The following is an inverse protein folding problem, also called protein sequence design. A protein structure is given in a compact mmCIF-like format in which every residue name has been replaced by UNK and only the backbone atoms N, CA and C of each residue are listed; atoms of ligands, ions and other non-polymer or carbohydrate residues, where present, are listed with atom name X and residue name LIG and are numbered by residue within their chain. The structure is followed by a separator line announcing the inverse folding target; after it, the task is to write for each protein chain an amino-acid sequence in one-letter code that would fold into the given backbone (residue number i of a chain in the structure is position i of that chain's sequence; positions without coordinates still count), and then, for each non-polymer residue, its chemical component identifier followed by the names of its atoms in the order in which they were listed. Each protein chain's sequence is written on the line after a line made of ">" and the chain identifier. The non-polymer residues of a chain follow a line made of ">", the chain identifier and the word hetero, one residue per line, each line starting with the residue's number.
data_IF_814851471585
#
_entry.id   IF_814851471585
#
_cell.length_a   1.000
_cell.length_b   1.000
_cell.length_c   1.000
_cell.angle_alpha   90.00
_cell.angle_beta   90.00
_cell.angle_gamma   90.00
#
_symmetry.space_group_name_H-M   'P 1'
#
loop_
_entity.id
_entity.type
_entity.pdbx_description
1 polymer ?
#
# COMPACT_ATOMS: atom_id res chain seq x y z
N UNK A 1 1.64 -22.03 -21.42
CA UNK A 1 0.59 -21.76 -20.82
C UNK A 1 1.05 -19.77 -19.89
N UNK A 2 0.67 -19.10 -20.79
CA UNK A 2 1.17 -17.49 -20.49
C UNK A 2 0.39 -17.17 -19.29
N UNK A 3 1.33 -17.17 -18.24
CA UNK A 3 0.66 -16.64 -16.51
C UNK A 3 0.68 -14.97 -17.62
N UNK A 4 -1.02 -15.32 -17.36
CA UNK A 4 -1.76 -13.18 -17.84
C UNK A 4 -0.85 -12.64 -16.66
N UNK A 5 -0.34 -11.59 -16.98
CA UNK A 5 0.28 -10.33 -16.73
C UNK A 5 -0.22 -9.62 -16.10
N UNK A 6 -0.80 -9.85 -14.80
CA UNK A 6 -2.27 -9.53 -13.74
C UNK A 6 -1.43 -8.12 -13.49
N UNK A 7 -2.18 -6.91 -14.12
CA UNK A 7 -2.42 -5.35 -13.83
C UNK A 7 -0.83 -4.97 -12.57
N UNK A 8 0.06 -4.85 -13.13
CA UNK A 8 1.00 -3.59 -12.50
C UNK A 8 0.41 -2.21 -13.08
N UNK A 9 -0.50 -1.80 -13.88
CA UNK A 9 -0.51 -0.39 -13.62
C UNK A 9 -1.38 -0.46 -12.41
N UNK A 10 -1.53 -0.54 -11.57
CA UNK A 10 -2.41 -0.52 -10.88
C UNK A 10 -1.91 -0.07 -8.96
N UNK A 11 -0.51 -0.15 -9.31
CA UNK A 11 0.64 0.02 -7.89
C UNK A 11 1.13 1.15 -8.32
N UNK A 12 1.12 1.67 -9.34
CA UNK A 12 1.45 3.43 -9.54
C UNK A 12 0.23 4.21 -9.03
N UNK A 13 -1.00 3.77 -9.66
CA UNK A 13 -1.69 4.57 -9.21
C UNK A 13 -2.18 4.55 -8.07
N UNK A 14 -2.57 3.43 -6.70
CA UNK A 14 -2.19 3.59 -5.45
C UNK A 14 -1.64 4.31 -4.69
N UNK A 15 0.04 4.53 -5.12
CA UNK A 15 1.08 5.17 -4.91
C UNK A 15 0.71 6.36 -5.11
N UNK A 16 0.55 7.12 -6.06
CA UNK A 16 -0.04 8.12 -6.18
C UNK A 16 -1.09 9.05 -5.44
N UNK A 17 -2.82 8.33 -5.34
CA UNK A 17 -3.52 8.51 -4.81
C UNK A 17 -3.09 8.68 -3.16
N UNK A 18 -2.26 7.63 -2.63
CA UNK A 18 -1.91 7.94 -1.16
C UNK A 18 -1.04 8.88 -0.93
N UNK A 19 -0.12 9.36 -2.13
CA UNK A 19 0.37 10.62 -1.67
C UNK A 19 -0.31 11.74 -1.50
N UNK A 20 -1.26 12.14 -2.49
CA UNK A 20 -2.12 13.07 -3.07
C UNK A 20 -3.08 13.27 -1.50
N UNK A 21 -3.52 11.99 -0.94
CA UNK A 21 -3.83 12.37 0.16
C UNK A 21 -3.15 12.78 1.96
N UNK A 22 -2.02 11.82 1.54
CA UNK A 22 -0.76 12.61 2.79
C UNK A 22 -0.88 14.14 2.86
N UNK A 23 -0.72 14.48 0.93
CA UNK A 23 0.10 15.76 1.26
C UNK A 23 -1.47 16.88 1.33
N UNK A 24 -2.66 16.31 0.66
CA UNK A 24 -3.88 17.16 1.36
C UNK A 24 -4.09 17.35 2.82
N UNK A 25 -3.95 16.10 3.41
CA UNK A 25 -4.14 16.00 4.73
C UNK A 25 -3.16 16.44 5.69
N UNK A 26 -1.87 17.06 5.38
CA UNK A 26 -1.32 17.12 5.84
C UNK A 26 -0.25 18.70 5.53
N UNK A 27 -0.85 19.35 4.68
CA UNK A 27 -0.42 20.49 3.93
C UNK A 27 -0.66 21.49 3.41
N UNK A 28 -2.00 21.57 3.71
CA UNK A 28 -2.76 22.89 2.93
C UNK A 28 -2.36 23.88 2.66
N UNK A 29 -2.68 24.38 1.56
CA UNK A 29 -2.35 25.69 1.10
C UNK A 29 -1.01 26.09 0.63
N UNK A 30 0.26 25.13 0.82
CA UNK A 30 1.62 25.11 0.39
C UNK A 30 1.51 25.26 -0.88
N UNK A 31 0.57 24.92 -1.76
CA UNK A 31 0.78 24.69 -3.05
C UNK A 31 0.64 26.43 -3.71
N UNK A 32 1.35 26.87 -4.62
CA UNK A 32 1.31 27.81 -5.72
C UNK A 32 0.60 27.33 -6.74
N UNK A 33 0.90 26.40 -7.81
CA UNK A 33 0.45 26.06 -9.03
C UNK A 33 1.33 25.12 -9.36
N UNK A 34 0.29 24.24 -10.47
CA UNK A 34 1.05 23.04 -10.90
C UNK A 34 0.96 23.05 -12.33
N UNK A 35 2.12 22.70 -12.69
CA UNK A 35 2.03 22.80 -14.56
C UNK A 35 2.33 21.42 -14.82
N UNK A 36 1.08 20.69 -15.52
CA UNK A 36 1.34 19.43 -16.28
C UNK A 36 1.38 19.54 -17.76
N UNK A 37 2.97 19.53 -18.11
CA UNK A 37 3.45 19.72 -19.40
C UNK A 37 3.35 18.77 -20.19
N UNK A 38 3.57 18.53 -21.59
CA UNK A 38 3.97 17.35 -22.21
C UNK A 38 2.77 16.61 -22.13
N UNK A 39 1.42 16.52 -21.60
CA UNK A 39 0.24 15.87 -21.02
C UNK A 39 -0.16 14.97 -22.33
N UNK A 40 0.32 13.32 -22.41
CA UNK A 40 -0.19 12.59 -23.23
C UNK A 40 -1.77 12.39 -23.23
N UNK A 41 -2.22 11.88 -23.91
CA UNK A 41 -4.17 11.43 -24.53
C UNK A 41 -4.40 10.90 -22.82
N UNK A 42 -3.40 9.68 -22.85
CA UNK A 42 -3.77 9.07 -21.82
C UNK A 42 -4.22 9.54 -20.03
N UNK A 43 -3.42 11.08 -20.13
CA UNK A 43 -3.84 11.88 -18.97
C UNK A 43 -4.99 12.21 -19.19
N UNK A 44 -6.17 12.14 -19.83
CA UNK A 44 -7.62 12.56 -19.88
C UNK A 44 -8.63 11.40 -19.31
N UNK A 45 -7.72 10.23 -19.01
CA UNK A 45 -8.09 8.94 -18.69
C UNK A 45 -7.88 9.05 -16.66
N UNK A 46 -6.44 9.18 -16.64
CA UNK A 46 -6.06 9.14 -15.25
C UNK A 46 -6.23 10.56 -14.62
N UNK A 47 -6.43 11.49 -14.85
CA UNK A 47 -6.98 12.88 -14.13
C UNK A 47 -8.28 12.72 -13.21
N UNK A 48 -9.27 12.47 -14.10
CA UNK A 48 -10.51 12.05 -13.70
C UNK A 48 -10.51 11.13 -12.63
N UNK A 49 -9.78 10.31 -12.54
CA UNK A 49 -9.66 8.94 -11.33
C UNK A 49 -8.99 9.93 -10.31
N UNK A 50 -8.13 10.50 -10.27
CA UNK A 50 -7.46 11.02 -9.48
C UNK A 50 -7.85 12.36 -8.53
N UNK A 51 -9.00 12.88 -9.41
CA UNK A 51 -10.13 14.27 -9.10
C UNK A 51 -10.93 13.84 -8.16
N UNK A 52 -11.50 13.14 -8.03
CA UNK A 52 -12.33 12.83 -6.43
C UNK A 52 -10.95 13.37 -5.06
N UNK A 53 -9.80 12.79 -4.93
CA UNK A 53 -8.94 12.82 -4.25
C UNK A 53 -7.99 13.70 -3.74
N UNK A 54 -8.49 14.89 -4.81
CA UNK A 54 -7.54 16.43 -5.24
C UNK A 54 -8.95 17.50 -4.60
N UNK A 55 -8.66 18.29 -3.41
CA UNK A 55 -9.08 19.15 -3.28
C UNK A 55 -9.45 20.54 -3.99
N UNK A 56 -10.93 21.27 -4.39
CA UNK A 56 -10.98 21.80 -5.08
C UNK A 56 -9.79 23.36 -5.25
N UNK A 57 -9.64 23.51 -4.60
CA UNK A 57 -8.48 24.52 -3.73
C UNK A 57 -6.84 24.05 -4.95
N UNK A 58 -6.82 23.05 -5.02
CA UNK A 58 -5.76 22.14 -5.26
C UNK A 58 -6.05 22.08 -6.61
N UNK A 59 -7.32 21.31 -6.94
CA UNK A 59 -7.49 21.35 -8.56
C UNK A 59 -7.73 22.91 -9.46
N UNK A 60 -7.82 24.22 -8.96
CA UNK A 60 -7.84 25.15 -9.56
C UNK A 60 -6.47 25.52 -9.35
N UNK A 61 -5.12 25.19 -8.96
CA UNK A 61 -3.77 26.13 -9.04
C UNK A 61 -3.41 24.62 -10.35
N UNK A 62 -4.07 23.56 -10.86
CA UNK A 62 -3.56 22.71 -11.60
C UNK A 62 -4.13 23.06 -13.16
N UNK A 63 -2.76 23.87 -14.33
CA UNK A 63 -2.71 23.84 -15.76
C UNK A 63 -2.26 22.78 -16.46
N UNK A 64 -3.31 21.89 -16.91
CA UNK A 64 -2.67 21.16 -18.28
C UNK A 64 -2.71 21.67 -19.31
N UNK A 65 -1.59 21.11 -19.88
CA UNK A 65 -0.63 21.41 -21.60
C UNK A 65 -0.32 20.21 -21.92
N UNK A 66 -1.06 20.23 -23.48
CA UNK A 66 -0.58 18.93 -24.23
C UNK A 66 0.88 19.37 -24.73
N UNK A 67 1.02 18.75 -25.92
CA UNK A 67 2.77 18.51 -26.56
C UNK A 67 2.77 19.84 -26.86
N UNK A 68 2.37 21.11 -26.86
CA UNK A 68 2.29 21.89 -27.63
C UNK A 68 3.53 23.09 -27.18
N UNK A 69 4.74 22.97 -27.23
CA UNK A 69 6.12 23.60 -26.08
C UNK A 69 5.65 24.68 -26.44
N UNK A 70 5.43 25.75 -27.22
CA UNK A 70 4.94 27.18 -27.10
C UNK A 70 3.86 27.66 -26.03
N UNK A 71 3.01 26.52 -26.11
CA UNK A 71 1.89 27.14 -24.99
C UNK A 71 2.00 27.10 -23.69
N UNK A 72 2.64 25.73 -23.34
CA UNK A 72 3.29 25.54 -21.81
C UNK A 72 4.88 26.31 -21.21
N UNK A 73 5.28 26.56 -22.17
CA UNK A 73 6.63 27.19 -21.93
C UNK A 73 6.21 29.11 -21.19
N UNK A 74 5.54 29.35 -22.77
CA UNK A 74 4.56 30.62 -22.16
C UNK A 74 4.27 30.94 -21.02
N UNK A 75 3.21 29.61 -20.22
CA UNK A 75 2.87 29.38 -19.28
C UNK A 75 3.34 29.56 -17.89
N UNK A 76 4.73 28.84 -18.60
CA UNK A 76 5.65 28.85 -17.20
C UNK A 76 6.25 30.17 -16.92
N UNK A 77 6.57 30.49 -17.95
CA UNK A 77 7.67 32.17 -18.03
C UNK A 77 6.98 33.29 -17.25
N UNK A 78 5.77 33.08 -17.51
CA UNK A 78 4.72 34.07 -16.86
C UNK A 78 4.78 33.72 -15.38
N UNK A 79 4.93 32.98 -14.88
CA UNK A 79 5.04 32.75 -13.10
C UNK A 79 6.32 32.35 -12.55
N UNK A 80 7.51 32.40 -13.65
CA UNK A 80 9.16 31.77 -13.20
C UNK A 80 10.25 32.18 -14.01
N UNK A 81 10.97 32.89 -13.57
CA UNK A 81 11.92 33.50 -13.95
C UNK A 81 12.86 32.80 -14.84
N UNK A 82 12.85 33.15 -16.73
CA UNK A 82 13.67 31.99 -16.79
C UNK A 82 15.14 31.73 -16.49
N UNK A 83 16.23 32.52 -15.59
CA UNK A 83 17.51 32.41 -15.07
C UNK A 83 16.89 31.12 -13.88
N UNK A 84 16.08 31.11 -13.14
CA UNK A 84 15.69 29.78 -12.41
C UNK A 84 15.17 28.75 -12.98
N UNK A 85 14.47 28.58 -13.92
CA UNK A 85 14.24 27.66 -14.66
C UNK A 85 14.86 26.42 -15.83
N UNK A 86 14.95 25.29 -15.68
CA UNK A 86 16.14 24.40 -16.88
C UNK A 86 15.61 24.93 -18.03
N UNK A 87 16.49 24.79 -18.68
CA UNK A 87 16.47 24.79 -20.40
C UNK A 87 15.44 23.69 -20.78
N UNK A 88 15.54 22.46 -20.31
CA UNK A 88 14.79 21.68 -21.18
C UNK A 88 13.46 22.21 -20.63
N UNK A 89 12.90 22.89 -19.55
CA UNK A 89 11.92 23.36 -19.27
C UNK A 89 11.22 24.69 -19.96
N UNK A 90 11.97 25.61 -20.62
CA UNK A 90 12.24 26.66 -21.62
C UNK A 90 12.82 27.84 -20.65
N UNK A 91 13.62 27.66 -19.69
CA UNK A 91 14.42 28.40 -18.99
C UNK A 91 15.90 28.77 -19.79
N UNK A 92 16.60 29.18 -19.24
CA UNK A 92 17.90 29.61 -19.59
C UNK A 92 19.02 29.05 -18.57
N UNK A 93 18.43 28.29 -17.23
CA UNK A 93 19.32 27.69 -16.61
C UNK A 93 19.73 26.26 -16.76
N UNK A 94 21.16 26.28 -16.60
CA UNK A 94 22.09 24.53 -17.35
C UNK A 94 22.92 24.36 -15.62
N UNK A 95 23.06 23.28 -15.73
CA UNK A 95 24.53 22.74 -14.68
C UNK A 95 25.99 23.67 -14.88
N UNK A 96 26.70 23.43 -14.10
CA UNK A 96 28.16 24.08 -14.37
C UNK A 96 28.88 23.25 -15.45
N UNK A 97 28.35 22.26 -16.20
CA UNK A 97 29.04 21.52 -17.01
C UNK A 97 27.81 21.62 -18.70
N UNK A 98 27.22 22.90 -18.44
CA UNK A 98 25.68 23.31 -19.16
C UNK A 98 25.41 22.26 -19.36
N UNK A 99 24.79 21.17 -19.25
CA UNK A 99 23.87 20.58 -19.10
C UNK A 99 22.61 21.06 -19.16
N UNK A 100 21.64 21.19 -19.87
CA UNK A 100 20.40 21.89 -20.19
C UNK A 100 18.89 21.28 -19.01
N UNK A 101 19.38 19.99 -18.66
CA UNK A 101 18.29 19.02 -17.92
C UNK A 101 18.61 19.55 -15.71
N UNK A 102 19.70 20.22 -16.26
CA UNK A 102 19.77 20.37 -14.45
C UNK A 102 19.98 18.91 -13.67
N UNK A 103 20.48 18.00 -14.18
CA UNK A 103 20.74 16.54 -13.51
C UNK A 103 21.37 16.73 -12.19
N UNK A 104 22.48 17.89 -11.86
CA UNK A 104 22.64 18.01 -10.55
C UNK A 104 21.69 18.35 -9.23
N UNK A 105 20.66 18.96 -10.11
CA UNK A 105 19.27 18.96 -9.00
C UNK A 105 17.75 18.22 -9.27
N UNK A 106 18.11 18.33 -10.60
CA UNK A 106 16.42 16.65 -11.01
C UNK A 106 16.70 15.63 -11.61
N UNK A 107 16.59 15.07 -10.72
CA UNK A 107 16.29 13.27 -11.14
C UNK A 107 15.45 12.91 -12.45
N UNK A 108 16.18 12.91 -13.43
CA UNK A 108 15.49 12.21 -14.23
C UNK A 108 14.79 10.78 -14.49
N UNK A 109 15.04 10.03 -13.78
CA UNK A 109 14.96 8.21 -13.90
C UNK A 109 15.63 7.79 -14.03
N UNK A 110 15.08 6.44 -14.30
CA UNK A 110 15.71 5.71 -15.68
C UNK A 110 15.25 4.42 -15.05
N UNK A 111 15.58 3.16 -15.75
CA UNK A 111 15.43 1.74 -15.97
C UNK A 111 16.03 1.47 -14.19
N UNK A 112 15.46 1.06 -12.98
CA UNK A 112 16.07 0.59 -12.13
C UNK A 112 16.89 -0.96 -11.86
N UNK A 113 18.15 -0.99 -11.66
CA UNK A 113 18.27 -2.25 -12.24
C UNK A 113 18.15 -3.56 -11.39
N UNK A 114 17.69 -4.44 -11.64
CA UNK A 114 17.27 -5.92 -11.08
C UNK A 114 17.80 -6.14 -10.06
N UNK A 115 18.98 -5.70 -9.92
CA UNK A 115 19.47 -6.08 -8.57
C UNK A 115 19.28 -5.34 -7.30
N UNK A 116 18.58 -4.60 -7.20
CA UNK A 116 17.66 -3.70 -6.22
C UNK A 116 16.24 -3.92 -6.15
N UNK A 117 15.55 -4.91 -7.01
CA UNK A 117 14.04 -5.78 -6.87
C UNK A 117 14.05 -6.86 -5.96
N UNK A 118 13.51 -6.24 -4.83
CA UNK A 118 12.87 -7.03 -3.95
C UNK A 118 12.79 -9.14 -4.19
N UNK A 119 13.42 -9.29 -3.76
CA UNK A 119 13.70 -11.00 -4.42
C UNK A 119 13.53 -11.96 -3.17
N UNK A 120 12.52 -11.08 -1.80
CA UNK A 120 12.06 -12.44 -1.42
C UNK A 120 10.32 -12.79 -1.44
N UNK A 121 10.79 -14.13 -2.14
CA UNK A 121 9.99 -14.48 -2.50
C UNK A 121 8.84 -15.00 -0.79
N UNK A 122 8.01 -14.44 -0.44
CA UNK A 122 6.99 -15.36 1.10
C UNK A 122 6.81 -16.48 0.59
N UNK A 123 7.47 -17.12 1.85
CA UNK A 123 7.01 -18.80 1.86
C UNK A 123 5.86 -19.03 2.17
N UNK A 124 5.21 -19.35 1.24
CA UNK A 124 3.68 -20.26 0.74
C UNK A 124 3.49 -21.41 1.03
N UNK A 125 4.55 -22.30 1.60
CA UNK A 125 4.46 -23.62 2.29
C UNK A 125 3.60 -24.00 3.42
N UNK A 126 2.62 -24.73 3.02
CA UNK A 126 1.42 -25.01 3.96
C UNK A 126 0.57 -23.62 4.37
N UNK A 127 0.73 -23.23 3.82
CA UNK A 127 -0.40 -21.63 4.38
C UNK A 127 -1.73 -22.22 3.12
N UNK A 128 -2.64 -21.52 3.46
CA UNK A 128 -3.86 -21.20 2.78
C UNK A 128 -4.05 -20.14 2.10
N UNK A 129 -4.73 -19.99 0.91
CA UNK A 129 -4.87 -18.62 0.46
C UNK A 129 -6.49 -17.93 0.78
N UNK A 130 -6.29 -16.79 0.69
CA UNK A 130 -7.93 -15.90 0.56
C UNK A 130 -7.48 -15.13 -0.55
N UNK A 131 -8.81 -14.62 -1.29
CA UNK A 131 -9.05 -13.23 -1.67
C UNK A 131 -9.61 -12.51 -1.25
N UNK A 132 -9.50 -11.51 -0.92
CA UNK A 132 -10.17 -10.09 -0.40
C UNK A 132 -10.67 -9.30 -1.32
N UNK A 133 -12.06 -8.70 -1.85
CA UNK A 133 -12.38 -7.99 -2.98
C UNK A 133 -12.32 -6.77 -2.24
N UNK A 134 -11.80 -5.46 -3.01
CA UNK A 134 -12.14 -3.91 -2.62
C UNK A 134 -13.16 -4.13 -2.05
N UNK A 135 -12.92 -2.77 -0.78
CA UNK A 135 -14.35 -2.65 -0.32
C UNK A 135 -14.86 -3.70 0.49
N UNK A 136 -13.52 -4.88 0.61
CA UNK A 136 -14.69 -5.89 1.55
C UNK A 136 -13.74 -6.71 2.76
N UNK A 137 -14.50 -6.97 3.47
CA UNK A 137 -14.05 -8.18 4.39
C UNK A 137 -14.05 -9.50 4.63
N UNK A 138 -13.28 -10.54 5.38
CA UNK A 138 -13.30 -11.76 5.23
C UNK A 138 -13.34 -12.17 6.89
N UNK A 139 -13.74 -13.12 7.29
CA UNK A 139 -14.00 -13.26 9.03
C UNK A 139 -13.97 -15.15 8.56
N UNK A 140 -12.70 -15.43 9.75
CA UNK A 140 -12.05 -16.71 10.13
C UNK A 140 -12.71 -17.23 11.03
N UNK A 141 -13.78 -17.99 11.21
CA UNK A 141 -14.35 -18.57 13.23
C UNK A 141 -13.69 -19.56 13.45
N UNK A 142 -12.82 -19.54 14.42
CA UNK A 142 -11.83 -20.50 14.73
C UNK A 142 -12.84 -20.71 16.73
N UNK A 143 -13.31 -22.17 16.58
CA UNK A 143 -13.48 -23.04 17.33
C UNK A 143 -12.54 -23.16 18.88
N UNK A 144 -12.42 -23.02 20.04
CA UNK A 144 -11.64 -22.66 21.01
C UNK A 144 -11.89 -23.51 22.08
N UNK A 145 -11.95 -24.80 22.14
CA UNK A 145 -12.11 -25.84 23.49
C UNK A 145 -12.25 -25.65 24.53
N UNK A 146 -10.36 -25.20 24.84
CA UNK A 146 -10.23 -24.80 26.53
C UNK A 146 -9.67 -23.63 26.77
N UNK A 147 -9.86 -22.64 27.85
CA UNK A 147 -9.79 -21.86 28.41
C UNK A 147 -7.98 -22.17 28.44
N UNK A 148 -6.92 -21.39 27.75
CA UNK A 148 -5.83 -21.43 27.78
C UNK A 148 -4.99 -21.94 26.47
N UNK A 149 -6.02 -22.52 25.88
CA UNK A 149 -5.62 -22.86 24.23
C UNK A 149 -4.94 -21.82 23.64
N UNK A 150 -3.91 -21.55 22.61
CA UNK A 150 -3.62 -20.76 21.94
C UNK A 150 -3.73 -20.40 20.29
N UNK A 151 -4.18 -18.99 19.96
CA UNK A 151 -4.67 -19.28 18.64
C UNK A 151 -3.22 -18.52 17.83
N UNK A 152 -2.73 -18.98 16.85
CA UNK A 152 -1.54 -18.83 16.24
C UNK A 152 -2.15 -18.22 15.05
N UNK A 153 -1.38 -16.63 14.16
CA UNK A 153 -1.35 -16.79 13.03
C UNK A 153 0.19 -16.35 12.62
N UNK A 154 0.09 -16.67 10.96
CA UNK A 154 1.05 -16.37 9.76
C UNK A 154 0.65 -15.90 8.90
N UNK A 155 0.66 -14.89 8.67
CA UNK A 155 0.75 -14.95 7.18
C UNK A 155 1.17 -13.44 6.26
N UNK A 156 1.11 -13.41 5.32
CA UNK A 156 1.86 -12.15 4.54
C UNK A 156 0.36 -11.95 2.91
N UNK A 157 0.69 -10.60 2.37
CA UNK A 157 0.06 -10.41 1.42
C UNK A 157 0.90 -10.47 0.08
N UNK A 158 0.24 -10.69 -0.82
CA UNK A 158 0.63 -10.83 -1.72
C UNK A 158 1.44 -9.08 -2.21
N UNK A 159 0.30 -8.50 -2.17
CA UNK A 159 0.07 -7.15 -2.42
C UNK A 159 0.06 -6.00 -1.55
N UNK A 160 1.05 -5.32 -0.97
CA UNK A 160 0.51 -4.06 -0.03
C UNK A 160 -0.11 -4.75 1.20
N UNK A 161 -0.41 -3.56 2.11
CA UNK A 161 -0.99 -3.94 3.46
C UNK A 161 -2.28 -4.59 4.03
N UNK A 162 -2.47 -5.09 4.68
CA UNK A 162 -4.35 -5.61 5.50
C UNK A 162 -4.59 -4.49 6.68
N UNK A 163 -5.82 -4.91 6.67
CA UNK A 163 -6.47 -4.25 8.30
C UNK A 163 -6.61 -5.74 9.06
N UNK A 164 -6.22 -6.02 10.14
CA UNK A 164 -6.13 -7.15 10.57
C UNK A 164 -6.48 -6.77 12.11
N UNK A 165 -7.54 -7.95 12.72
CA UNK A 165 -8.05 -7.67 13.79
C UNK A 165 -8.21 -9.78 14.37
N UNK A 166 -8.61 -9.82 15.77
CA UNK A 166 -8.61 -10.80 16.32
C UNK A 166 -9.91 -10.40 17.10
N UNK A 167 -10.89 -11.10 17.45
CA UNK A 167 -12.13 -11.05 17.99
C UNK A 167 -12.43 -12.45 19.08
N UNK A 168 -13.55 -11.74 20.13
CA UNK A 168 -14.18 -13.00 20.31
C UNK A 168 -15.56 -12.98 20.58
N UNK A 169 -16.17 -14.25 20.09
CA UNK A 169 -17.37 -13.81 19.58
C UNK A 169 -18.10 -14.59 20.69
N UNK A 170 -19.29 -13.33 21.63
CA UNK A 170 -20.44 -13.34 22.45
C UNK A 170 -21.83 -13.05 22.12
N UNK A 171 -22.46 -14.06 22.30
CA UNK A 171 -23.68 -13.43 21.56
C UNK A 171 -24.42 -12.77 20.81
N UNK A 172 -23.39 -13.19 19.45
CA UNK A 172 -23.28 -12.59 18.11
C UNK A 172 -22.51 -10.97 18.29
N UNK A 173 -21.94 -10.58 19.36
CA UNK A 173 -21.08 -9.16 19.00
C UNK A 173 -19.84 -9.40 19.55
N UNK A 174 -18.79 -9.01 18.86
CA UNK A 174 -17.27 -9.43 18.51
C UNK A 174 -16.69 -8.19 19.38
N UNK A 175 -15.91 -8.90 20.60
CA UNK A 175 -15.20 -8.18 21.07
C UNK A 175 -14.05 -8.23 21.06
N UNK A 176 -13.08 -7.04 20.70
CA UNK A 176 -11.66 -7.15 19.93
C UNK A 176 -10.82 -7.38 20.92
N UNK A 177 -9.80 -8.40 20.90
CA UNK A 177 -8.60 -8.96 21.42
C UNK A 177 -7.06 -8.71 20.91
N UNK A 178 -7.17 -8.52 19.19
CA UNK A 178 -6.44 -7.64 18.86
C UNK A 178 -6.58 -6.44 17.93
N UNK A 179 -5.71 -5.61 18.63
CA UNK A 179 -6.67 -4.11 17.42
C UNK A 179 -7.27 -4.26 16.65
N UNK A 180 -8.22 -3.59 15.46
CA UNK A 180 -7.59 -3.70 14.56
C UNK A 180 -6.87 -2.63 13.74
N UNK A 181 -5.75 -2.68 13.29
CA UNK A 181 -5.11 -2.12 12.79
C UNK A 181 -4.27 -2.67 11.42
N UNK A 182 -3.73 -1.60 10.71
CA UNK A 182 -3.35 -1.44 9.05
C UNK A 182 -1.64 -2.30 8.89
N UNK A 183 -1.03 -3.84 8.66
CA UNK A 183 -0.27 -4.21 8.48
C UNK A 183 0.38 -4.15 7.28
N UNK A 184 1.66 -3.91 7.60
CA UNK A 184 2.85 -3.95 6.04
C UNK A 184 3.30 -5.20 5.82
N UNK A 185 2.18 -6.40 5.51
CA UNK A 185 2.35 -7.56 5.23
C UNK A 185 3.06 -8.41 4.10
N UNK A 186 3.62 -6.93 3.19
CA UNK A 186 3.73 -7.32 1.72
C UNK A 186 5.76 -7.96 1.85
N UNK A 187 6.22 -7.07 3.14
CA UNK A 187 7.68 -7.31 2.95
C UNK A 187 8.42 -8.07 3.98
N UNK A 188 7.31 -8.19 5.01
CA UNK A 188 7.70 -9.29 6.02
C UNK A 188 6.20 -10.14 6.24
N UNK A 189 6.27 -11.58 6.48
CA UNK A 189 5.11 -12.06 7.15
C UNK A 189 4.88 -11.66 8.56
N UNK A 190 3.55 -11.52 8.89
CA UNK A 190 3.22 -10.59 9.98
C UNK A 190 2.83 -12.35 10.80
N UNK A 191 3.29 -12.63 12.19
CA UNK A 191 3.66 -13.18 13.01
C UNK A 191 2.60 -12.94 14.48
N UNK A 192 1.77 -13.76 15.09
CA UNK A 192 1.17 -13.53 16.42
C UNK A 192 1.06 -14.79 16.89
N UNK A 193 0.72 -14.50 18.66
CA UNK A 193 -0.22 -15.28 19.47
C UNK A 193 -1.15 -14.78 20.23
N UNK A 194 -2.09 -15.17 20.45
CA UNK A 194 -2.93 -15.14 21.63
C UNK A 194 -3.03 -16.39 22.80
N UNK A 195 -2.97 -16.36 23.96
CA UNK A 195 -3.44 -17.38 24.89
C UNK A 195 -5.15 -16.71 25.29
N UNK A 196 -5.81 -18.13 24.47
CA UNK A 196 -7.45 -17.57 25.16
C UNK A 196 -8.00 -17.81 26.04
N UNK A 197 -8.24 -16.67 26.35
CA UNK A 197 -8.37 -16.20 27.92
C UNK A 197 -9.79 -17.15 28.55
N UNK A 198 -10.80 -17.61 27.40
CA UNK A 198 -12.07 -18.35 27.79
C UNK A 198 -12.16 -19.30 26.17
N UNK A 199 -13.03 -20.69 26.68
CA UNK A 199 -13.69 -21.45 25.64
C UNK A 199 -14.37 -20.83 24.88
N UNK A 200 -14.81 -20.92 23.02
CA UNK A 200 -15.75 -20.51 22.58
C UNK A 200 -15.28 -20.16 21.16
N UNK A 201 -15.88 -19.01 20.44
CA UNK A 201 -15.42 -18.71 19.21
C UNK A 201 -14.69 -17.46 19.04
N UNK A 202 -13.59 -17.52 18.36
CA UNK A 202 -12.51 -16.22 18.13
C UNK A 202 -12.86 -16.11 16.90
N UNK A 203 -12.85 -15.24 15.95
CA UNK A 203 -12.84 -14.33 14.97
C UNK A 203 -11.68 -13.60 14.72
N UNK A 204 -11.37 -14.09 13.55
CA UNK A 204 -9.60 -13.27 12.44
C UNK A 204 -10.30 -13.05 11.65
N UNK A 205 -10.20 -11.22 11.37
CA UNK A 205 -10.87 -10.39 10.59
C UNK A 205 -9.46 -10.23 9.54
N UNK A 206 -9.90 -10.51 8.18
CA UNK A 206 -8.68 -9.47 7.44
C UNK A 206 -9.78 -8.49 6.74
N UNK A 207 -9.44 -7.53 6.36
CA UNK A 207 -10.06 -6.20 6.19
C UNK A 207 -9.56 -5.37 4.87
N UNK A 208 -10.30 -5.17 3.98
CA UNK A 208 -9.87 -4.51 3.04
C UNK A 208 -10.94 -3.36 2.22
N UNK A 209 -11.58 -2.78 3.63
CA UNK A 209 -12.61 -1.40 3.33
C UNK A 209 -12.08 -0.61 2.97
N UNK A 210 -10.72 -0.49 2.80
CA UNK A 210 -10.04 1.10 2.86
C UNK A 210 -9.32 0.71 1.10
N UNK A 211 -9.18 -0.53 0.29
CA UNK A 211 -8.77 -0.31 -0.90
C UNK A 211 -9.82 -0.01 -1.78
N UNK A 212 -9.71 0.90 -2.53
CA UNK A 212 -10.61 1.56 -3.95
C UNK A 212 -10.28 1.04 -4.95
N UNK A 213 -9.56 0.13 -5.17
CA UNK A 213 -8.96 -0.27 -6.61
C UNK A 213 -8.67 -2.11 -6.88
N UNK A 214 -8.74 -2.45 -5.57
CA UNK A 214 -7.73 -3.86 -5.94
C UNK A 214 -8.65 -4.85 -4.02
N UNK A 215 -8.62 -6.25 -4.83
CA UNK A 215 -8.62 -6.85 -4.17
C UNK A 215 -7.21 -7.51 -3.53
N UNK A 216 -7.23 -7.98 -1.97
CA UNK A 216 -5.67 -8.66 -1.84
C UNK A 216 -5.92 -9.79 -1.99
N UNK A 217 -4.64 -10.40 -2.06
CA UNK A 217 -4.33 -11.73 -1.69
C UNK A 217 -3.50 -11.99 -0.71
N UNK A 218 -4.09 -12.82 0.30
CA UNK A 218 -3.20 -12.88 1.59
C UNK A 218 -3.29 -15.02 1.58
N UNK A 219 -2.16 -15.18 1.99
CA UNK A 219 -1.21 -16.55 1.89
C UNK A 219 -1.37 -16.71 4.04
N UNK A 220 -2.11 -17.07 4.41
CA UNK A 220 -2.31 -17.44 5.56
C UNK A 220 -2.08 -18.96 6.76
N UNK A 221 -1.48 -19.27 7.45
CA UNK A 221 -1.19 -20.51 8.12
C UNK A 221 -2.03 -19.89 9.81
N UNK A 222 -3.37 -20.45 10.31
CA UNK A 222 -4.45 -19.64 11.41
C UNK A 222 -4.67 -21.25 12.23
N UNK A 223 -4.10 -21.60 13.75
CA UNK A 223 -4.23 -22.85 14.41
C UNK A 223 -4.73 -22.09 15.57
N UNK A 224 -5.46 -22.87 16.43
CA UNK A 224 -5.24 -23.30 17.77
C UNK A 224 -5.15 -24.14 18.04
N UNK A 225 -3.64 -24.46 19.07
CA UNK A 225 -2.81 -25.23 19.35
C UNK A 225 -3.67 -25.40 21.17
N UNK A 226 -3.90 -26.64 21.83
CA UNK A 226 -4.01 -26.65 22.66
C UNK A 226 -2.93 -26.79 24.02
N UNK A 227 -3.61 -26.02 25.01
CA UNK A 227 -2.63 -26.18 26.39
C UNK A 227 -1.79 -27.00 26.64
N UNK A 228 -2.82 -28.37 26.84
CA UNK A 228 -2.50 -29.71 27.11
C UNK A 228 -1.31 -30.17 26.30
N UNK A 229 -1.02 -30.01 25.02
CA UNK A 229 0.17 -30.33 23.98
C UNK A 229 1.23 -29.71 24.02
N UNK A 230 1.19 -28.33 25.05
CA UNK A 230 2.52 -27.79 25.20
C UNK A 230 3.04 -28.43 26.10
N UNK A 231 2.15 -28.87 27.72
CA UNK A 231 3.05 -29.28 28.86
C UNK A 231 3.70 -31.13 28.21
N UNK A 232 2.99 -31.62 27.08
CA UNK A 232 3.63 -32.95 26.72
C UNK A 232 4.91 -32.68 25.97
N UNK A 233 5.13 -31.37 25.32
CA UNK A 233 6.37 -31.60 24.53
C UNK A 233 7.49 -30.67 25.55
N UNK A 234 7.13 -29.71 26.54
CA UNK A 234 8.10 -29.43 27.61
C UNK A 234 8.51 -30.22 28.88
N UNK A 235 7.76 -31.07 28.75
CA UNK A 235 8.81 -32.63 29.70
C UNK A 235 9.27 -33.68 29.00
N UNK A 236 9.79 -33.53 27.76
CA UNK A 236 10.69 -34.05 27.01
C UNK A 236 12.07 -33.35 27.48
N UNK A 237 12.42 -32.68 28.38
CA UNK A 237 13.85 -31.80 28.63
C UNK A 237 14.04 -31.73 29.72
N UNK A 238 13.11 -32.16 30.72
CA UNK A 238 13.49 -32.55 31.93
C UNK A 238 13.65 -33.78 32.95
N UNK A 239 13.84 -33.98 32.00
CA UNK A 239 14.67 -35.65 32.35
C UNK A 239 16.09 -36.10 31.39
N UNK A 240 16.78 -35.61 31.93
CA UNK A 240 18.52 -35.60 31.54
C UNK A 240 19.26 -35.56 32.21
#
# INVERSE_FOLDING_TARGET
>A
MEKKKRNSLLTPVDAAIKIIQIYEANYPECLSRVFVINAPKIFSIGYPILKPFIHERTRNKIKIFGHDSKQWKAAILAEVDPEELPVCYGGTMTDADGNPNCVSMVNMGGEVPKSYYFSGKPDTSNKKSLTIASGSKEHLEFKVDHQGDVLKWNFHCEDSDICFAVYRKRDNELIPIVPHERIDCQISAEEGEIICDESGVYVVEFDNNFSYLRSKKIWYSIKVESFSSKIENGNRYDSL
#
